data_IF_052511746285
#
_entry.id   IF_052511746285
#
_cell.length_a   1.000
_cell.length_b   1.000
_cell.length_c   1.000
_cell.angle_alpha   90.00
_cell.angle_beta   90.00
_cell.angle_gamma   90.00
#
_symmetry.space_group_name_H-M   'P 1'
#
loop_
_entity.id
_entity.type
_entity.pdbx_description
1 polymer ?
#
# COMPACT_ATOMS: atom_id res chain seq x y z
N UNK A 1 5.30 -60.17 30.95
CA UNK A 1 3.65 -60.39 30.40
C UNK A 1 3.75 -59.41 29.07
N UNK A 2 4.43 -59.70 28.03
CA UNK A 2 3.80 -60.38 26.80
C UNK A 2 2.59 -60.36 26.36
N UNK A 3 2.10 -60.34 24.90
CA UNK A 3 2.76 -60.60 23.74
C UNK A 3 2.09 -60.51 22.47
N UNK A 4 2.47 -60.45 21.27
CA UNK A 4 3.33 -60.25 20.32
C UNK A 4 3.14 -60.06 18.82
N UNK A 5 3.99 -59.22 18.23
CA UNK A 5 3.77 -59.22 16.62
C UNK A 5 2.38 -58.48 15.50
N UNK A 6 2.89 -58.02 14.40
CA UNK A 6 3.50 -58.30 13.37
C UNK A 6 2.43 -58.48 12.03
N UNK A 7 3.07 -58.10 11.03
CA UNK A 7 4.20 -58.20 10.48
C UNK A 7 4.29 -57.25 9.00
N UNK A 8 5.47 -57.10 8.62
CA UNK A 8 6.01 -56.55 7.50
C UNK A 8 5.95 -57.47 6.05
N UNK A 9 5.91 -56.21 4.79
CA UNK A 9 6.80 -56.61 3.51
C UNK A 9 6.89 -54.89 3.19
N UNK A 10 8.10 -55.52 1.97
CA UNK A 10 9.14 -54.16 1.62
C UNK A 10 8.70 -55.06 -0.18
N UNK A 11 9.65 -54.20 -0.79
CA UNK A 11 10.63 -54.20 -2.16
C UNK A 11 9.57 -52.98 -3.13
N UNK A 12 10.23 -52.60 -3.87
CA UNK A 12 11.60 -52.56 -4.29
C UNK A 12 12.04 -51.12 -5.24
N UNK A 13 13.33 -50.87 -5.16
CA UNK A 13 14.02 -49.84 -6.29
C UNK A 13 14.09 -49.90 -7.77
N UNK A 14 14.34 -49.26 -8.63
CA UNK A 14 14.74 -48.44 -9.52
C UNK A 14 14.26 -47.06 -9.92
N UNK A 15 15.00 -45.94 -9.74
CA UNK A 15 16.63 -45.52 -10.52
C UNK A 15 16.69 -45.59 -12.19
N UNK A 16 17.34 -44.20 -12.71
CA UNK A 16 17.42 -43.93 -13.68
C UNK A 16 17.14 -44.13 -15.05
N UNK A 17 17.12 -43.74 -15.44
CA UNK A 17 18.01 -42.26 -15.97
C UNK A 17 17.97 -41.23 -17.24
N UNK A 18 18.35 -40.16 -17.70
CA UNK A 18 19.17 -39.34 -19.11
C UNK A 18 18.61 -39.30 -20.09
N UNK A 19 17.89 -38.10 -20.56
CA UNK A 19 18.03 -37.54 -22.05
C UNK A 19 18.12 -37.66 -23.25
N UNK A 20 18.15 -36.71 -24.11
CA UNK A 20 18.05 -37.04 -25.53
C UNK A 20 16.52 -37.27 -26.63
N UNK A 21 16.83 -36.51 -27.88
CA UNK A 21 17.24 -36.08 -28.99
C UNK A 21 16.05 -35.01 -29.73
N UNK A 22 16.08 -33.89 -30.60
CA UNK A 22 15.81 -33.53 -31.32
C UNK A 22 14.43 -33.95 -32.11
N UNK A 23 14.07 -32.83 -33.13
CA UNK A 23 12.55 -33.13 -33.83
C UNK A 23 12.57 -31.96 -34.16
N UNK A 24 12.89 -31.18 -35.40
CA UNK A 24 12.55 -30.47 -36.17
C UNK A 24 12.39 -30.47 -37.55
N UNK A 25 11.04 -30.66 -37.99
CA UNK A 25 11.49 -31.03 -39.49
C UNK A 25 10.02 -29.75 -40.05
N UNK A 26 10.36 -29.16 -41.64
CA UNK A 26 9.44 -29.25 -42.38
C UNK A 26 9.93 -29.54 -44.10
N UNK A 27 9.69 -29.93 -44.76
CA UNK A 27 9.63 -30.90 -46.06
C UNK A 27 9.02 -29.28 -46.89
N UNK A 28 10.03 -28.70 -47.88
CA UNK A 28 10.20 -30.29 -49.11
C UNK A 28 11.43 -29.40 -49.99
N UNK A 29 12.29 -30.20 -50.28
CA UNK A 29 13.32 -29.92 -51.64
C UNK A 29 13.45 -29.30 -52.80
N UNK A 30 14.75 -28.44 -53.46
CA UNK A 30 14.82 -28.76 -54.65
C UNK A 30 16.13 -28.31 -54.99
N UNK A 31 16.66 -29.12 -55.87
CA UNK A 31 18.77 -28.63 -55.97
C UNK A 31 19.37 -28.43 -57.12
N UNK A 32 20.48 -28.63 -57.49
CA UNK A 32 21.21 -27.90 -57.68
C UNK A 32 22.19 -26.94 -58.45
N UNK A 33 23.17 -25.91 -58.79
CA UNK A 33 24.81 -26.67 -59.52
C UNK A 33 25.95 -25.44 -59.20
N UNK A 34 26.98 -26.08 -59.08
CA UNK A 34 28.00 -25.18 -59.00
C UNK A 34 29.31 -25.73 -59.76
N UNK A 35 30.07 -24.84 -59.87
CA UNK A 35 31.18 -24.97 -60.89
C UNK A 35 32.66 -24.11 -60.34
N UNK A 36 33.84 -24.50 -60.32
CA UNK A 36 35.02 -24.06 -59.64
C UNK A 36 35.94 -23.82 -60.91
N UNK A 37 36.90 -22.70 -60.88
CA UNK A 37 38.44 -22.97 -60.64
C UNK A 37 39.40 -21.92 -61.01
N UNK A 38 40.56 -22.57 -60.88
CA UNK A 38 41.56 -21.76 -60.25
C UNK A 38 42.41 -20.90 -61.30
N UNK A 39 44.00 -20.32 -61.42
CA UNK A 39 44.71 -19.54 -60.09
C UNK A 39 46.27 -19.39 -60.70
N UNK A 40 46.86 -18.00 -60.74
CA UNK A 40 48.57 -18.22 -61.04
C UNK A 40 49.55 -17.03 -60.61
N UNK A 41 50.17 -16.48 -60.70
CA UNK A 41 51.30 -15.62 -59.55
C UNK A 41 52.48 -15.04 -59.48
N UNK A 42 52.69 -14.17 -59.47
CA UNK A 42 54.20 -13.53 -58.64
C UNK A 42 54.85 -12.47 -59.91
N UNK A 43 54.35 -11.50 -60.22
CA UNK A 43 55.46 -10.30 -60.43
C UNK A 43 55.33 -9.00 -59.89
N UNK A 44 54.54 -9.71 -58.70
CA UNK A 44 53.90 -8.79 -57.85
C UNK A 44 54.78 -8.17 -56.43
N UNK A 45 55.86 -8.74 -56.01
CA UNK A 45 56.31 -8.37 -54.74
C UNK A 45 56.39 -7.26 -54.55
N UNK A 46 57.65 -6.70 -55.09
CA UNK A 46 58.13 -5.25 -54.58
C UNK A 46 56.95 -4.26 -54.89
N UNK A 47 56.26 -4.31 -56.03
CA UNK A 47 55.27 -3.67 -56.07
C UNK A 47 53.71 -3.53 -54.80
N UNK A 48 53.59 -4.82 -54.28
CA UNK A 48 52.90 -4.99 -53.41
C UNK A 48 53.49 -3.88 -52.03
N UNK A 49 54.62 -4.07 -52.13
CA UNK A 49 55.36 -3.65 -50.97
C UNK A 49 54.85 -1.90 -50.27
N UNK A 50 55.51 -1.24 -51.53
CA UNK A 50 54.78 0.39 -51.45
C UNK A 50 53.33 0.52 -52.10
N UNK A 51 53.09 -0.46 -52.65
CA UNK A 51 51.74 -0.26 -52.55
C UNK A 51 50.63 -0.61 -51.21
N UNK A 52 51.05 -1.80 -50.57
CA UNK A 52 50.76 -2.02 -49.13
C UNK A 52 50.93 -0.59 -48.11
N UNK A 53 52.19 0.28 -48.01
CA UNK A 53 52.70 1.12 -47.51
C UNK A 53 51.59 2.26 -47.94
N UNK A 54 51.69 2.43 -49.33
CA UNK A 54 50.63 3.72 -49.50
C UNK A 54 48.58 3.18 -49.03
N UNK A 55 48.78 2.02 -49.56
CA UNK A 55 47.63 1.72 -49.11
C UNK A 55 47.15 2.20 -47.65
N UNK A 56 48.07 1.58 -46.45
CA UNK A 56 48.12 1.29 -44.79
C UNK A 56 47.65 3.04 -44.25
N UNK A 57 48.47 3.87 -45.11
CA UNK A 57 48.74 5.09 -44.94
C UNK A 57 47.30 5.36 -45.11
N UNK A 58 46.75 5.54 -46.40
CA UNK A 58 45.34 5.70 -46.60
C UNK A 58 44.48 4.84 -45.79
N UNK A 59 44.66 3.91 -45.26
CA UNK A 59 43.51 3.47 -44.63
C UNK A 59 43.38 3.74 -43.17
N UNK A 60 45.06 4.41 -42.56
CA UNK A 60 44.83 4.94 -41.06
C UNK A 60 44.43 6.64 -41.28
N UNK A 61 44.34 7.15 -42.55
CA UNK A 61 43.99 8.61 -42.77
C UNK A 61 42.05 8.45 -42.64
N UNK A 62 41.91 7.58 -43.04
CA UNK A 62 40.51 6.97 -43.73
C UNK A 62 39.84 6.78 -42.67
N UNK A 63 40.65 5.73 -41.41
CA UNK A 63 39.70 5.50 -40.38
C UNK A 63 40.15 6.83 -38.82
N UNK A 64 40.94 7.35 -39.18
CA UNK A 64 41.11 8.81 -38.04
C UNK A 64 39.95 9.65 -38.59
N UNK A 65 39.42 9.75 -39.67
CA UNK A 65 38.48 10.61 -40.24
C UNK A 65 37.12 10.21 -40.04
N UNK A 66 36.83 9.05 -40.23
CA UNK A 66 36.13 8.09 -39.82
C UNK A 66 35.33 8.11 -38.16
N UNK A 67 36.38 7.80 -37.21
CA UNK A 67 36.88 8.14 -35.73
C UNK A 67 36.46 9.57 -35.84
N UNK A 68 36.55 10.70 -36.24
CA UNK A 68 36.95 11.65 -36.12
C UNK A 68 34.89 12.26 -36.33
N UNK A 69 34.58 11.75 -37.77
CA UNK A 69 33.54 11.64 -37.48
C UNK A 69 32.45 11.41 -36.46
N UNK A 70 32.67 10.15 -36.20
CA UNK A 70 31.68 9.32 -35.13
C UNK A 70 32.43 10.09 -34.15
N UNK A 71 33.09 10.52 -33.65
CA UNK A 71 32.79 11.70 -32.24
C UNK A 71 32.46 12.58 -32.51
N UNK A 72 32.53 13.25 -33.81
CA UNK A 72 31.69 15.00 -33.47
C UNK A 72 30.21 14.19 -33.88
N UNK A 73 29.84 12.92 -34.43
CA UNK A 73 28.44 12.67 -34.23
C UNK A 73 27.76 12.37 -32.86
N UNK A 74 28.78 11.51 -32.41
CA UNK A 74 28.23 10.95 -31.01
C UNK A 74 28.24 12.36 -29.61
N UNK A 75 28.49 13.41 -29.93
CA UNK A 75 28.82 14.82 -29.53
C UNK A 75 27.90 15.91 -29.09
N UNK A 76 27.55 16.03 -30.30
CA UNK A 76 26.44 16.17 -31.15
C UNK A 76 24.96 15.32 -30.75
N UNK A 77 25.10 14.25 -30.78
CA UNK A 77 23.76 13.65 -30.16
C UNK A 77 23.43 13.38 -28.82
N UNK A 78 24.86 13.22 -27.89
CA UNK A 78 24.55 13.85 -26.45
C UNK A 78 24.10 14.97 -26.20
N UNK A 79 24.62 15.85 -27.23
CA UNK A 79 23.99 17.27 -26.66
C UNK A 79 22.65 17.80 -26.93
N UNK A 80 22.02 17.14 -28.04
CA UNK A 80 20.49 17.02 -28.34
C UNK A 80 20.03 15.87 -27.21
N UNK A 81 20.63 15.00 -26.85
CA UNK A 81 19.62 13.92 -26.08
C UNK A 81 19.99 15.13 -24.74
N UNK A 82 21.06 15.36 -24.14
CA UNK A 82 20.72 16.10 -22.83
C UNK A 82 19.96 17.74 -22.82
N UNK A 83 19.97 18.12 -24.12
CA UNK A 83 18.89 19.33 -24.07
C UNK A 83 17.54 19.06 -24.52
N UNK A 84 17.19 18.04 -25.12
CA UNK A 84 15.89 16.91 -25.28
C UNK A 84 15.34 16.75 -23.56
N UNK A 85 16.11 16.37 -23.25
CA UNK A 85 16.09 15.64 -21.43
C UNK A 85 15.68 17.08 -20.42
N UNK A 86 16.22 18.07 -20.61
CA UNK A 86 16.11 19.69 -19.75
C UNK A 86 14.69 20.15 -20.21
N UNK A 87 15.08 20.13 -21.42
CA UNK A 87 12.93 20.82 -22.38
C UNK A 87 12.03 19.58 -21.47
N UNK A 88 11.76 18.31 -21.88
CA UNK A 88 11.20 17.55 -21.00
C UNK A 88 11.01 17.53 -19.83
N UNK A 89 11.93 17.81 -18.77
CA UNK A 89 11.93 18.02 -17.38
C UNK A 89 11.33 19.22 -17.17
N UNK A 90 11.25 20.57 -18.27
CA UNK A 90 11.00 21.71 -17.86
C UNK A 90 9.68 21.67 -17.84
N UNK A 91 9.28 20.85 -19.14
CA UNK A 91 7.67 20.70 -19.48
C UNK A 91 7.25 20.20 -18.76
N UNK A 92 7.61 18.77 -18.09
CA UNK A 92 7.18 18.12 -16.83
C UNK A 92 6.65 19.04 -15.78
N UNK A 93 7.79 20.07 -14.83
CA UNK A 93 7.36 20.68 -14.26
C UNK A 93 6.43 21.84 -14.22
N UNK A 94 6.40 22.04 -15.42
CA UNK A 94 5.43 23.31 -16.02
C UNK A 94 4.02 23.01 -15.75
N UNK A 95 3.93 21.48 -16.48
CA UNK A 95 2.89 20.79 -16.24
C UNK A 95 1.95 20.68 -14.90
N UNK A 96 3.00 20.14 -13.74
CA UNK A 96 2.77 19.84 -12.17
C UNK A 96 2.23 21.44 -11.90
N UNK A 97 3.08 22.37 -12.30
CA UNK A 97 2.43 23.96 -11.30
C UNK A 97 1.64 24.45 -12.09
N UNK A 98 1.43 23.86 -13.40
CA UNK A 98 -0.12 24.34 -14.32
C UNK A 98 -1.00 23.48 -13.52
N UNK A 99 -0.71 22.13 -13.53
CA UNK A 99 -2.34 21.15 -12.68
C UNK A 99 -2.29 21.69 -11.09
N UNK A 100 -1.62 21.91 -10.51
CA UNK A 100 -1.27 22.74 -9.07
C UNK A 100 -2.63 23.86 -9.40
N UNK A 101 -1.75 24.87 -10.16
CA UNK A 101 -2.51 25.91 -9.90
C UNK A 101 -3.99 25.99 -10.65
N UNK A 102 -4.20 25.08 -11.88
CA UNK A 102 -5.32 24.95 -12.35
C UNK A 102 -6.24 23.88 -11.83
N UNK A 103 -5.99 22.98 -10.96
CA UNK A 103 -6.71 22.61 -9.51
C UNK A 103 -7.15 23.29 -8.64
N UNK A 104 -6.04 24.19 -8.24
CA UNK A 104 -6.66 25.59 -7.33
C UNK A 104 -7.66 26.41 -7.95
N UNK A 105 -8.19 26.52 -9.24
CA UNK A 105 -8.98 27.70 -9.87
C UNK A 105 -10.09 26.25 -10.74
N UNK A 106 -10.17 25.38 -11.12
CA UNK A 106 -11.08 24.26 -11.37
C UNK A 106 -11.84 23.45 -10.03
N UNK A 107 -11.30 22.90 -9.33
CA UNK A 107 -11.63 22.51 -8.57
C UNK A 107 -12.96 23.09 -7.68
N UNK A 108 -12.43 24.53 -7.93
CA UNK A 108 -13.75 25.21 -7.62
C UNK A 108 -14.98 24.45 -8.69
N UNK A 109 -15.66 23.17 -8.44
CA UNK A 109 -16.64 22.33 -9.49
C UNK A 109 -18.06 22.71 -8.62
N UNK A 110 -18.35 23.43 -9.75
CA UNK A 110 -19.68 24.23 -10.02
C UNK A 110 -21.40 23.07 -9.42
N UNK A 111 -21.21 22.74 -7.96
CA UNK A 111 -21.98 22.07 -6.94
C UNK A 111 -22.17 22.57 -5.54
N UNK A 112 -21.65 23.82 -5.47
CA UNK A 112 -21.50 24.06 -4.35
C UNK A 112 -21.87 25.24 -3.44
N UNK A 113 -23.00 25.90 -5.03
CA UNK A 113 -23.66 26.96 -4.71
C UNK A 113 -25.20 26.74 -4.93
N UNK A 114 -25.49 25.66 -3.67
CA UNK A 114 -27.11 25.70 -3.55
C UNK A 114 -26.97 25.80 -1.80
N UNK A 115 -26.77 26.99 -1.74
CA UNK A 115 -26.75 27.88 -0.51
C UNK A 115 -28.21 28.14 0.02
N UNK A 116 -28.52 26.67 0.33
CA UNK A 116 -29.82 26.71 0.93
C UNK A 116 -29.38 26.85 2.92
N UNK A 117 -29.06 27.97 3.34
CA UNK A 117 -29.16 28.07 4.62
C UNK A 117 -29.30 27.66 5.56
N UNK A 118 -29.03 25.81 5.56
CA UNK A 118 -29.11 25.17 6.96
C UNK A 118 -27.71 23.82 7.59
N UNK A 119 -26.87 23.74 6.14
CA UNK A 119 -25.42 22.87 6.32
C UNK A 119 -24.45 23.35 7.33
N UNK A 120 -23.87 22.81 8.53
CA UNK A 120 -23.01 23.03 8.94
C UNK A 120 -21.49 23.20 8.26
N UNK A 121 -20.84 24.43 8.86
CA UNK A 121 -19.73 24.43 8.22
C UNK A 121 -18.49 23.50 8.47
N UNK A 122 -18.11 22.58 7.34
CA UNK A 122 -17.12 21.64 7.63
C UNK A 122 -15.44 22.82 7.66
N UNK A 123 -14.82 22.10 8.07
CA UNK A 123 -13.26 23.15 8.60
C UNK A 123 -12.78 22.26 7.24
N UNK A 124 -12.92 20.88 6.75
CA UNK A 124 -12.24 20.18 5.72
C UNK A 124 -13.84 19.45 4.87
N UNK A 125 -13.69 20.05 3.27
CA UNK A 125 -15.02 19.60 2.76
C UNK A 125 -14.75 17.65 3.37
N UNK A 126 -16.08 17.29 2.81
CA UNK A 126 -16.41 15.74 2.89
C UNK A 126 -15.41 14.67 2.04
N UNK A 127 -15.19 14.00 2.12
CA UNK A 127 -14.35 12.90 1.19
C UNK A 127 -12.74 13.42 1.21
N UNK A 128 -12.27 14.55 1.38
CA UNK A 128 -10.82 15.27 1.53
C UNK A 128 -10.04 14.20 2.73
N UNK A 129 -9.10 14.18 2.14
CA UNK A 129 -7.85 12.62 3.32
C UNK A 129 -7.91 13.87 4.15
N UNK A 130 -7.92 13.84 5.42
CA UNK A 130 -7.65 14.07 6.58
C UNK A 130 -6.23 13.88 7.30
N UNK A 131 -5.85 12.17 6.96
CA UNK A 131 -4.67 11.72 7.95
C UNK A 131 -4.33 10.00 7.00
N UNK A 132 -3.42 9.89 7.48
CA UNK A 132 -2.71 8.58 6.77
C UNK A 132 -2.07 7.78 8.19
N UNK A 133 -2.56 6.66 8.70
CA UNK A 133 -1.94 5.35 9.51
C UNK A 133 -1.51 4.47 9.24
N UNK A 134 -0.41 4.12 9.29
CA UNK A 134 -0.03 2.45 8.73
C UNK A 134 -0.49 2.21 6.99
N UNK A 135 -0.48 3.24 6.46
CA UNK A 135 -0.68 3.40 5.19
C UNK A 135 -2.76 3.84 4.77
N UNK A 136 -3.02 3.11 6.34
CA UNK A 136 -4.80 3.24 5.95
C UNK A 136 -5.04 5.19 6.07
N UNK A 137 -5.86 5.72 5.13
CA UNK A 137 -5.89 7.11 5.09
C UNK A 137 -7.42 6.97 5.38
N UNK A 138 -7.74 8.12 6.36
CA UNK A 138 -8.60 8.99 6.83
C UNK A 138 -9.22 10.21 6.04
N UNK A 139 -10.57 10.07 6.04
CA UNK A 139 -11.39 11.08 5.66
C UNK A 139 -12.45 11.94 5.87
N UNK A 140 -12.55 13.14 5.89
CA UNK A 140 -13.40 14.05 6.19
C UNK A 140 -14.88 13.49 6.49
N UNK A 141 -15.52 13.44 7.25
CA UNK A 141 -16.97 13.18 7.07
C UNK A 141 -17.68 14.70 7.12
N UNK A 142 -17.32 15.82 6.75
CA UNK A 142 -18.19 17.03 6.87
C UNK A 142 -18.07 17.35 8.29
N UNK A 143 -18.88 17.09 9.22
CA UNK A 143 -18.84 17.17 10.60
C UNK A 143 -19.79 15.86 11.29
N UNK A 144 -19.73 15.78 12.49
CA UNK A 144 -19.97 14.41 13.75
C UNK A 144 -21.20 13.92 13.37
N UNK A 145 -22.67 14.60 13.21
CA UNK A 145 -23.60 14.70 12.27
C UNK A 145 -24.08 14.03 11.04
N UNK A 146 -22.75 14.20 10.10
CA UNK A 146 -23.22 14.34 8.63
C UNK A 146 -23.50 12.37 8.69
N UNK A 147 -24.11 12.17 7.55
CA UNK A 147 -24.36 10.88 6.82
C UNK A 147 -24.99 11.04 5.84
N UNK A 148 -23.23 10.11 4.23
CA UNK A 148 -23.97 10.26 3.16
C UNK A 148 -24.92 9.20 2.84
N UNK A 149 -25.33 8.62 3.69
CA UNK A 149 -25.75 7.37 3.55
C UNK A 149 -25.25 6.46 2.41
N UNK A 150 -24.10 6.90 2.01
CA UNK A 150 -23.57 5.98 0.77
C UNK A 150 -22.22 4.65 1.60
N UNK A 151 -22.16 3.40 0.97
CA UNK A 151 -21.48 2.69 1.37
C UNK A 151 -20.09 2.71 0.62
N UNK A 152 -19.27 2.86 1.72
CA UNK A 152 -17.77 2.41 1.08
C UNK A 152 -17.12 0.90 1.48
N UNK A 153 -16.50 0.93 0.15
CA UNK A 153 -15.89 -0.40 -0.02
C UNK A 153 -14.28 -0.65 -0.22
N UNK A 154 -13.87 -1.54 0.03
CA UNK A 154 -12.58 -1.86 -0.28
C UNK A 154 -12.74 -2.99 -1.76
N UNK A 155 -11.82 -2.03 -2.83
CA UNK A 155 -11.69 -3.07 -4.14
C UNK A 155 -10.90 -3.70 -3.93
N UNK A 156 -11.29 -5.23 -4.10
CA UNK A 156 -10.67 -6.26 -4.51
C UNK A 156 -11.15 -7.37 -5.67
N UNK A 157 -11.26 -8.85 -5.66
CA UNK A 157 -12.04 -9.51 -5.92
C UNK A 157 -13.27 -9.38 -5.79
N UNK A 158 -13.60 -9.86 -4.75
CA UNK A 158 -14.91 -9.31 -4.00
C UNK A 158 -15.03 -7.44 -3.52
N UNK A 159 -16.00 -7.06 -3.31
CA UNK A 159 -16.27 -5.76 -3.54
C UNK A 159 -16.45 -5.65 -1.60
N UNK A 160 -15.55 -5.74 -0.70
CA UNK A 160 -15.81 -6.21 0.66
C UNK A 160 -16.17 -4.38 1.68
N UNK A 161 -17.47 -4.82 2.19
CA UNK A 161 -18.26 -3.31 2.39
C UNK A 161 -17.39 -2.95 3.77
N UNK A 162 -16.81 -1.82 3.93
CA UNK A 162 -16.51 -1.53 5.22
C UNK A 162 -16.90 -0.28 6.22
N UNK A 163 -18.39 0.32 5.28
CA UNK A 163 -19.34 1.25 6.43
C UNK A 163 -19.44 2.20 5.45
N UNK A 164 -20.38 2.91 6.13
CA UNK A 164 -20.75 4.56 5.37
C UNK A 164 -19.90 5.56 5.69
N UNK A 165 -19.16 5.99 4.21
CA UNK A 165 -18.61 6.97 3.87
C UNK A 165 -19.50 8.31 4.48
N UNK A 166 -18.07 9.00 5.89
CA UNK A 166 -17.04 8.73 6.23
C UNK A 166 -17.07 8.12 7.70
N UNK A 167 -18.00 7.85 8.30
CA UNK A 167 -18.16 7.12 9.93
C UNK A 167 -16.54 6.38 10.51
N UNK A 168 -17.33 7.06 11.93
CA UNK A 168 -16.05 6.27 12.55
C UNK A 168 -15.84 4.57 12.99
N UNK A 169 -17.16 4.10 12.50
CA UNK A 169 -17.33 2.56 12.38
C UNK A 169 -16.92 1.91 11.20
N UNK A 170 -16.75 2.88 9.84
CA UNK A 170 -16.39 2.34 8.87
C UNK A 170 -14.58 2.56 8.78
N UNK A 171 -13.63 3.34 9.08
CA UNK A 171 -12.49 3.29 9.96
C UNK A 171 -12.00 2.46 10.26
N UNK A 172 -12.68 2.06 11.30
CA UNK A 172 -12.08 0.85 12.18
C UNK A 172 -12.16 -0.81 11.37
N UNK A 173 -13.25 -0.82 10.34
CA UNK A 173 -13.58 -1.81 9.65
C UNK A 173 -12.39 -2.11 8.95
N UNK A 174 -12.28 -0.59 8.48
CA UNK A 174 -11.23 -0.63 6.73
C UNK A 174 -9.63 -1.12 7.12
N UNK A 175 -9.62 -0.05 8.58
CA UNK A 175 -8.21 -0.61 9.34
C UNK A 175 -7.86 -1.95 9.66
N UNK A 176 -8.75 -2.41 10.27
CA UNK A 176 -8.54 -3.78 10.17
C UNK A 176 -8.76 -4.89 8.96
N UNK A 177 -9.19 -4.41 8.46
CA UNK A 177 -9.12 -4.91 6.76
C UNK A 177 -7.82 -4.77 6.11
N UNK A 178 -7.15 -4.06 6.35
CA UNK A 178 -6.14 -4.05 5.43
C UNK A 178 -4.68 -3.75 6.60
N UNK A 179 -4.77 -3.69 7.63
CA UNK A 179 -3.78 -3.54 8.90
C UNK A 179 -4.15 -4.11 10.52
N UNK A 180 -4.98 -5.17 10.19
CA UNK A 180 -5.02 -5.96 11.21
C UNK A 180 -4.30 -7.10 11.83
N UNK A 181 -4.31 -7.20 13.33
CA UNK A 181 -2.95 -7.60 13.67
C UNK A 181 -3.58 -9.09 14.83
N UNK A 182 -3.00 -10.44 14.65
CA UNK A 182 -2.19 -10.93 13.26
C UNK A 182 -2.29 -10.94 12.37
N UNK A 183 -3.51 -11.01 11.84
CA UNK A 183 -3.58 -10.87 10.12
C UNK A 183 -4.98 -10.20 9.75
N UNK A 184 -5.12 -9.48 8.86
CA UNK A 184 -6.46 -9.14 8.56
C UNK A 184 -7.67 -9.15 8.82
N UNK A 185 -8.47 -8.94 9.24
CA UNK A 185 -9.96 -8.74 9.78
C UNK A 185 -11.25 -8.19 9.99
N UNK A 186 -12.46 -8.32 9.95
CA UNK A 186 -13.63 -7.72 9.63
C UNK A 186 -14.24 -8.27 10.84
N UNK A 187 -14.85 -6.92 11.42
CA UNK A 187 -16.05 -7.40 12.07
C UNK A 187 -17.18 -6.83 11.59
N UNK A 188 -18.42 -7.51 12.20
CA UNK A 188 -19.62 -7.51 11.58
C UNK A 188 -20.41 -6.36 11.51
N UNK A 189 -21.68 -6.07 11.05
CA UNK A 189 -22.46 -4.75 10.48
C UNK A 189 -23.30 -4.83 12.11
N UNK A 190 -22.36 -3.24 12.73
CA UNK A 190 -23.54 -2.99 14.00
C UNK A 190 -24.19 -1.71 13.51
N UNK A 191 -25.29 -1.18 14.11
CA UNK A 191 -26.48 -0.04 14.39
C UNK A 191 -25.42 1.15 14.69
N UNK A 192 -24.40 1.00 15.68
CA UNK A 192 -23.66 2.04 16.27
C UNK A 192 -22.34 1.53 16.59
N UNK A 193 -21.34 2.28 16.54
CA UNK A 193 -19.92 2.23 16.76
C UNK A 193 -19.94 1.40 18.43
N UNK A 194 -20.85 1.70 19.97
CA UNK A 194 -20.99 1.36 20.61
C UNK A 194 -21.59 -0.22 20.90
N UNK A 195 -22.21 -0.86 19.82
CA UNK A 195 -22.55 -2.49 19.50
C UNK A 195 -21.25 -3.48 18.63
N UNK A 196 -19.73 -2.99 19.03
CA UNK A 196 -19.03 -3.58 18.49
C UNK A 196 -18.36 -4.11 19.84
N UNK A 197 -18.99 -3.59 21.37
CA UNK A 197 -19.00 -3.96 22.29
C UNK A 197 -19.26 -5.61 22.78
N UNK A 198 -20.73 -5.36 22.37
CA UNK A 198 -21.25 -6.71 22.63
C UNK A 198 -20.87 -7.95 21.17
N UNK A 199 -20.01 -7.67 20.64
CA UNK A 199 -19.90 -8.71 19.63
C UNK A 199 -18.55 -9.67 20.27
N UNK A 200 -18.74 -11.12 19.75
CA UNK A 200 -18.02 -12.22 20.39
C UNK A 200 -16.84 -12.80 19.06
N UNK A 201 -16.82 -12.14 18.17
CA UNK A 201 -15.98 -12.95 16.88
C UNK A 201 -15.91 -11.72 15.85
N UNK A 202 -14.85 -12.06 15.05
CA UNK A 202 -13.88 -11.31 13.75
C UNK A 202 -14.25 -12.22 12.43
N UNK A 203 -14.40 -12.43 11.67
CA UNK A 203 -14.48 -13.17 10.31
C UNK A 203 -12.66 -12.34 10.03
N UNK A 204 -11.78 -13.30 9.37
CA UNK A 204 -10.62 -13.16 8.78
C UNK A 204 -10.95 -13.57 7.47
N UNK A 205 -10.11 -12.72 6.35
CA UNK A 205 -9.81 -12.55 5.40
C UNK A 205 -9.91 -14.38 4.49
N UNK A 206 -9.61 -15.05 5.27
CA UNK A 206 -9.48 -16.43 4.62
C UNK A 206 -11.01 -17.16 5.46
N UNK A 207 -11.90 -16.27 5.60
CA UNK A 207 -13.18 -16.70 5.81
C UNK A 207 -13.61 -17.48 7.14
N UNK A 208 -12.71 -17.69 8.22
CA UNK A 208 -12.39 -18.43 9.46
C UNK A 208 -12.73 -16.99 10.46
N UNK A 209 -12.96 -17.28 11.56
CA UNK A 209 -13.43 -16.75 12.75
C UNK A 209 -12.18 -16.57 13.93
N UNK A 210 -12.17 -15.67 14.68
CA UNK A 210 -11.32 -15.53 15.84
C UNK A 210 -12.31 -14.77 16.75
N UNK A 211 -12.11 -15.35 18.19
CA UNK A 211 -12.76 -14.95 19.47
C UNK A 211 -12.54 -13.16 19.61
N UNK A 212 -13.86 -12.24 19.75
CA UNK A 212 -13.00 -11.00 20.31
C UNK A 212 -12.80 -10.46 21.83
N UNK A 213 -12.04 -10.24 22.33
CA UNK A 213 -11.78 -10.05 23.70
C UNK A 213 -11.90 -8.73 24.01
N UNK A 214 -12.11 -8.47 25.03
CA UNK A 214 -12.47 -7.17 25.96
C UNK A 214 -12.12 -6.97 27.21
N UNK A 215 -11.72 -5.56 27.09
CA UNK A 215 -11.26 -5.29 28.45
C UNK A 215 -11.57 -3.95 28.55
N UNK A 216 -12.67 -4.08 29.84
CA UNK A 216 -13.53 -2.49 30.30
C UNK A 216 -12.00 -2.39 30.82
N UNK A 217 -12.14 -0.47 30.63
CA UNK A 217 -11.46 0.20 31.29
C UNK A 217 -11.45 0.20 32.19
N UNK A 218 -10.48 0.90 33.05
CA UNK A 218 -10.26 1.01 35.21
C UNK A 218 -10.52 -0.52 35.68
N UNK A 219 -9.95 -1.70 35.06
CA UNK A 219 -10.51 -2.77 35.49
C UNK A 219 -8.63 -3.26 35.46
N UNK A 220 -8.60 -4.10 36.38
CA UNK A 220 -7.34 -5.01 36.78
C UNK A 220 -6.86 -6.50 35.79
N UNK A 221 -6.11 -6.86 35.70
CA UNK A 221 -5.12 -7.52 35.10
C UNK A 221 -5.64 -8.92 35.66
N UNK A 222 -6.13 -8.84 36.70
CA UNK A 222 -6.66 -10.24 37.78
C UNK A 222 -8.15 -10.17 37.55
N UNK A 223 -8.73 -9.28 37.10
CA UNK A 223 -10.61 -9.21 36.64
C UNK A 223 -10.15 -9.30 35.44
N UNK A 224 -9.33 -9.90 35.13
CA UNK A 224 -9.84 -9.81 33.20
C UNK A 224 -9.47 -8.68 32.17
N UNK A 225 -8.93 -7.33 33.18
CA UNK A 225 -8.48 -5.87 32.05
C UNK A 225 -6.90 -7.03 31.50
N UNK A 226 -6.62 -5.68 30.88
CA UNK A 226 -4.77 -5.76 29.64
C UNK A 226 -4.68 -4.54 29.48
N UNK A 227 -3.30 -3.85 29.38
CA UNK A 227 -2.80 -3.01 28.84
C UNK A 227 -3.34 -2.96 27.42
N UNK A 228 -3.83 -1.67 27.10
CA UNK A 228 -3.90 -1.73 25.49
C UNK A 228 -2.63 -1.80 24.65
N UNK A 229 -2.87 -2.28 23.35
CA UNK A 229 -2.00 -2.41 22.52
C UNK A 229 -2.10 -1.41 20.86
N UNK A 230 -1.74 -1.97 20.02
CA UNK A 230 -1.29 -1.01 18.55
C UNK A 230 -2.62 -1.85 18.25
N UNK A 231 -3.64 -1.44 17.12
CA UNK A 231 -4.21 -2.12 16.61
C UNK A 231 -5.36 -2.48 16.96
N UNK A 232 -5.76 -2.38 18.49
CA UNK A 232 -6.90 -2.40 19.67
C UNK A 232 -8.32 -1.36 18.97
N UNK A 233 -9.74 -1.00 19.28
CA UNK A 233 -10.06 -0.47 19.09
C UNK A 233 -11.07 -0.23 20.28
N UNK A 234 -10.99 1.18 20.51
CA UNK A 234 -11.30 2.07 21.77
C UNK A 234 -12.74 2.12 21.44
N UNK A 235 -13.68 1.86 22.78
CA UNK A 235 -14.95 1.95 22.42
C UNK A 235 -15.56 2.61 23.22
N UNK A 236 -16.14 3.87 22.76
CA UNK A 236 -17.30 4.52 23.42
C UNK A 236 -18.74 4.22 23.55
N UNK A 237 -19.12 4.36 24.85
CA UNK A 237 -20.67 4.15 24.88
C UNK A 237 -21.85 5.03 24.54
N UNK A 238 -22.68 4.81 24.20
CA UNK A 238 -23.90 6.27 24.07
C UNK A 238 -23.89 7.19 25.04
N UNK A 239 -23.58 7.86 24.56
CA UNK A 239 -23.58 9.40 25.61
C UNK A 239 -24.21 10.63 25.26
N UNK A 240 -24.86 11.52 26.02
CA UNK A 240 -24.83 12.94 25.89
C UNK A 240 -23.36 13.28 24.99
N UNK A 241 -23.57 14.59 24.42
CA UNK A 241 -22.44 15.27 23.47
C UNK A 241 -21.83 14.71 22.34
N UNK A 242 -22.64 14.55 21.68
CA UNK A 242 -22.40 13.69 20.35
C UNK A 242 -22.38 12.48 19.81
N UNK A 243 -22.68 11.43 20.84
CA UNK A 243 -22.03 10.46 20.76
C UNK A 243 -23.89 9.54 21.18
N UNK A 244 -24.83 9.89 20.09
CA UNK A 244 -26.15 8.94 20.26
C UNK A 244 -26.01 7.58 19.87
N UNK A 245 -24.87 6.96 19.28
CA UNK A 245 -24.49 5.89 18.39
C UNK A 245 -23.58 5.15 19.28
N UNK A 246 -22.64 6.08 20.35
CA UNK A 246 -20.75 5.79 20.47
C UNK A 246 -20.24 5.90 19.65
N UNK A 247 -18.69 5.85 19.81
CA UNK A 247 -17.50 5.85 19.32
C UNK A 247 -16.69 5.00 18.80
N UNK A 248 -16.12 4.75 17.51
CA UNK A 248 -14.85 4.07 17.94
C UNK A 248 -13.27 4.13 17.41
N UNK A 249 -12.39 4.34 17.87
CA UNK A 249 -11.27 4.61 17.53
C UNK A 249 -10.02 3.74 17.46
N UNK A 250 -9.02 3.60 16.26
CA UNK A 250 -7.84 2.76 16.16
C UNK A 250 -6.92 2.80 17.35
N UNK A 251 -6.46 2.55 18.12
CA UNK A 251 -5.40 2.82 18.99
C UNK A 251 -3.90 2.53 17.97
N UNK A 252 -3.17 3.40 17.62
CA UNK A 252 -1.67 3.73 16.84
C UNK A 252 -0.75 3.47 17.29
N UNK A 253 -0.98 4.04 18.51
CA UNK A 253 0.66 3.81 19.70
C UNK A 253 0.07 3.88 21.15
N UNK A 254 0.97 3.15 21.60
CA UNK A 254 0.83 3.63 22.97
C UNK A 254 2.29 3.81 23.54
N UNK A 255 2.05 4.92 24.36
CA UNK A 255 2.98 5.90 25.06
C UNK A 255 2.52 5.08 26.95
N UNK A 256 3.87 5.76 27.27
CA UNK A 256 3.61 5.77 29.23
C UNK A 256 2.53 6.19 30.03
N UNK A 257 1.86 7.59 29.36
CA UNK A 257 1.10 7.96 30.11
C UNK A 257 0.12 8.10 29.28
N UNK A 258 -0.24 7.91 27.90
CA UNK A 258 -0.98 8.43 26.87
C UNK A 258 -0.71 7.42 25.54
N UNK A 259 -2.19 7.06 24.98
CA UNK A 259 -2.26 6.97 23.24
C UNK A 259 -2.23 7.48 22.41
N UNK A 260 -1.92 6.95 21.38
CA UNK A 260 -2.54 7.78 19.78
C UNK A 260 -3.57 7.04 19.18
N UNK A 261 -4.22 8.15 19.05
CA UNK A 261 -5.58 6.85 18.25
C UNK A 261 -5.77 7.41 16.81
N UNK A 262 -6.37 6.92 15.90
CA UNK A 262 -6.75 7.47 14.91
C UNK A 262 -8.30 7.07 14.50
N UNK A 263 -9.21 7.73 13.90
CA UNK A 263 -10.53 7.61 13.42
C UNK A 263 -11.36 8.95 12.62
N UNK A 264 -12.11 8.30 12.30
CA UNK A 264 -12.74 9.55 11.30
C UNK A 264 -14.35 9.58 12.47
N UNK A 265 -14.61 10.91 11.69
CA UNK A 265 -15.67 11.06 12.98
C UNK A 265 -15.83 11.80 14.07
N UNK A 266 -14.83 12.54 14.21
CA UNK A 266 -14.56 13.08 16.29
C UNK A 266 -14.37 14.43 15.49
N UNK A 267 -13.12 14.81 14.49
CA UNK A 267 -13.35 16.28 14.20
C UNK A 267 -13.08 16.11 12.62
N UNK A 268 -12.97 17.25 12.03
CA UNK A 268 -13.22 17.41 10.40
C UNK A 268 -11.91 17.83 10.23
N UNK A 269 -11.16 18.24 10.83
CA UNK A 269 -10.01 18.79 10.42
C UNK A 269 -8.87 17.44 9.90
N UNK A 270 -7.72 18.37 8.98
CA UNK A 270 -6.77 17.82 8.70
C UNK A 270 -5.83 17.38 10.86
N UNK A 271 -5.40 16.23 10.64
CA UNK A 271 -4.45 15.64 11.55
C UNK A 271 -3.44 16.10 11.98
N UNK A 272 -2.78 16.12 13.44
CA UNK A 272 -1.63 16.69 13.52
C UNK A 272 -0.51 16.84 12.75
N UNK A 273 0.28 18.19 12.53
CA UNK A 273 1.10 18.28 11.75
C UNK A 273 2.36 17.36 12.75
N UNK A 274 4.08 17.09 12.10
CA UNK A 274 4.34 17.05 11.03
C UNK A 274 3.68 15.73 9.81
N UNK A 275 3.32 14.52 10.68
CA UNK A 275 3.13 13.70 10.06
C UNK A 275 1.62 13.10 9.58
N UNK A 276 0.35 13.99 10.35
CA UNK A 276 -0.77 13.46 9.91
C UNK A 276 -0.93 12.21 10.33
N UNK A 277 -0.23 10.78 11.18
CA UNK A 277 -0.71 9.97 11.40
C UNK A 277 -1.23 9.17 12.58
N UNK A 278 -2.18 10.17 13.12
CA UNK A 278 -2.76 10.24 14.24
C UNK A 278 -4.11 10.91 14.62
N UNK A 279 -5.22 11.00 14.43
CA UNK A 279 -6.11 12.14 14.92
C UNK A 279 -6.16 12.85 16.28
N UNK A 280 -5.52 12.41 17.48
CA UNK A 280 -5.34 12.88 18.65
C UNK A 280 -4.72 12.01 19.67
N UNK A 281 -4.54 12.44 20.78
CA UNK A 281 -3.96 11.61 21.89
C UNK A 281 -4.51 12.21 22.90
N UNK A 282 -4.67 10.53 23.71
CA UNK A 282 -5.49 10.27 24.79
C UNK A 282 -4.53 10.09 26.38
N UNK A 283 -4.85 10.50 27.26
CA UNK A 283 -4.17 10.45 28.91
C UNK A 283 -4.56 9.26 28.89
N UNK A 284 -3.59 8.46 29.00
CA UNK A 284 -3.35 7.08 29.84
C UNK A 284 -2.68 7.17 31.07
N UNK A 285 -3.33 6.03 32.75
CA UNK A 285 -2.88 6.38 33.75
C UNK A 285 -2.93 4.72 34.11
N UNK A 286 -1.61 4.46 34.66
CA UNK A 286 -1.26 2.78 35.16
C UNK A 286 -1.03 2.71 36.49
N UNK A 287 -1.91 2.15 37.28
CA UNK A 287 -1.46 1.68 38.73
C UNK A 287 -0.93 0.87 38.83
N UNK A 288 0.48 0.68 39.17
CA UNK A 288 1.50 -0.65 39.14
C UNK A 288 1.24 -1.59 39.84
N UNK A 289 0.50 -1.17 41.12
CA UNK A 289 0.00 -1.68 42.45
C UNK A 289 -0.55 -3.09 41.98
N UNK A 290 -1.99 -2.29 41.45
CA UNK A 290 -3.33 -3.24 40.72
C UNK A 290 -3.14 -3.75 39.10
N UNK A 291 -2.27 -3.22 38.95
CA UNK A 291 -1.93 -3.14 37.11
C UNK A 291 -3.56 -3.28 36.51
N UNK A 292 -4.03 -1.69 37.11
CA UNK A 292 -4.93 -1.14 36.24
C UNK A 292 -4.58 -0.09 35.50
N UNK A 293 -5.58 -0.18 33.95
CA UNK A 293 -5.00 0.69 33.39
C UNK A 293 -6.54 1.77 32.83
N UNK A 294 -6.53 3.04 32.97
CA UNK A 294 -7.36 3.82 32.76
C UNK A 294 -7.25 4.66 31.40
N UNK A 295 -7.95 4.64 30.63
CA UNK A 295 -7.71 6.15 29.78
C UNK A 295 -8.71 6.80 29.64
N UNK A 296 -8.53 7.98 29.58
CA UNK A 296 -9.37 9.07 30.61
C UNK A 296 -9.56 10.08 29.67
N UNK A 297 -10.44 10.76 28.97
CA UNK A 297 -10.98 11.08 27.88
C UNK A 297 -10.98 12.97 28.65
N UNK A 298 -10.65 13.75 28.05
CA UNK A 298 -11.22 15.15 28.03
C UNK A 298 -12.70 14.97 28.24
N UNK A 299 -13.40 16.22 28.92
CA UNK A 299 -15.01 16.77 28.89
C UNK A 299 -15.63 15.37 29.64
N UNK A 300 -14.84 14.83 30.57
CA UNK A 300 -15.69 13.87 31.17
C UNK A 300 -16.51 12.83 30.54
N UNK A 301 -16.42 12.55 28.82
CA UNK A 301 -16.53 11.69 28.00
C UNK A 301 -16.07 10.18 28.35
N UNK A 302 -17.27 9.17 28.74
CA UNK A 302 -17.28 7.89 29.38
C UNK A 302 -16.62 7.16 27.88
N UNK A 303 -15.64 5.84 28.48
CA UNK A 303 -14.79 4.92 27.43
C UNK A 303 -15.38 3.74 28.01
N UNK A 304 -15.79 3.11 27.41
CA UNK A 304 -16.01 1.36 28.10
C UNK A 304 -14.79 0.51 28.12
N UNK A 305 -13.80 0.84 27.04
CA UNK A 305 -12.98 -0.17 27.34
C UNK A 305 -12.32 -0.42 25.33
N UNK A 306 -11.24 -1.43 25.34
CA UNK A 306 -10.94 -1.86 24.09
C UNK A 306 -11.08 -3.41 23.75
N UNK A 307 -11.12 -3.32 22.64
CA UNK A 307 -11.52 -4.80 21.91
C UNK A 307 -10.19 -5.21 21.24
N UNK A 308 -10.34 -6.24 21.22
CA UNK A 308 -8.79 -7.05 20.08
C UNK A 308 -9.15 -8.60 19.83
N UNK A 309 -8.82 -9.16 18.75
CA UNK A 309 -9.40 -10.17 18.28
C UNK A 309 -8.25 -11.37 18.56
N UNK A 310 -8.30 -12.39 19.00
CA UNK A 310 -7.35 -13.44 19.88
C UNK A 310 -6.09 -13.57 18.52
N UNK A 311 -4.84 -13.66 19.07
CA UNK A 311 -3.85 -14.43 18.14
C UNK A 311 -4.71 -15.57 17.59
#
# INVERSE_FOLDING_TARGET
MDTTKGDHAHFGEEKMDHAHNHGFEPTTEMHPREMYVSDEHNTHKEANAFVSEQVEINSNEADEAMRKKFSRVNATLTMVAGWSFGVLTLLFLAFIVFGILYSGVHYHGESWHNVNSNTPECVTPFGSIIGVTNGVFAYSNCNEDYSSKENSTLLGKDKLFTGLGWQCVEFARRYWMLRGTPVPASFEKVAGAADIWSLTSVQLLDGSTKPLLKYANNVSARDGGSAPRVGDLLIYPRQEGGFPFGHVAVVVAVKSESLLVAEQNWDNKVWPAPHHNYSREIPMHHNTKEDIYEVAEADKRTITGWVRYAE
#
